data_IF_575933491711
#
_entry.id   IF_575933491711
#
_cell.length_a   1.000
_cell.length_b   1.000
_cell.length_c   1.000
_cell.angle_alpha   90.00
_cell.angle_beta   90.00
_cell.angle_gamma   90.00
#
_symmetry.space_group_name_H-M   'P 1'
#
loop_
_entity.id
_entity.type
_entity.pdbx_description
1 polymer ?
#
# COMPACT_ATOMS: atom_id res chain seq x y z
N UNK A 1 4.63 -0.13 -12.17
CA UNK A 1 3.26 0.54 -12.82
C UNK A 1 3.50 1.49 -13.66
N UNK A 2 4.32 2.40 -14.18
CA UNK A 2 3.72 3.33 -15.32
C UNK A 2 3.95 2.60 -16.51
N UNK A 3 5.02 1.74 -17.06
CA UNK A 3 4.58 1.24 -18.34
C UNK A 3 3.89 0.72 -18.17
N UNK A 4 3.11 0.05 -17.80
CA UNK A 4 1.71 -0.37 -17.65
C UNK A 4 0.92 0.16 -17.90
N UNK A 5 0.71 0.70 -17.44
CA UNK A 5 -0.19 2.23 -17.50
C UNK A 5 -0.26 2.31 -18.98
N UNK A 6 0.90 3.01 -19.59
CA UNK A 6 1.64 3.52 -20.67
C UNK A 6 0.76 2.46 -21.96
N UNK A 7 0.96 0.83 -21.42
CA UNK A 7 0.77 -0.16 -22.35
C UNK A 7 -0.57 -0.29 -22.60
N UNK A 8 -1.53 0.16 -21.58
CA UNK A 8 -3.18 0.31 -21.70
C UNK A 8 -4.05 1.35 -21.90
N UNK A 9 -2.81 2.41 -21.90
CA UNK A 9 -3.49 3.80 -22.39
C UNK A 9 -4.31 4.01 -21.17
N UNK A 10 -4.14 3.70 -19.81
CA UNK A 10 -4.91 4.23 -18.56
C UNK A 10 -3.82 5.03 -17.40
N UNK A 11 -4.19 6.58 -17.59
CA UNK A 11 -3.54 7.35 -16.44
C UNK A 11 -4.11 7.38 -15.38
N UNK A 12 -4.91 7.27 -15.17
CA UNK A 12 -6.22 7.54 -13.95
C UNK A 12 -6.29 7.26 -13.09
N UNK A 13 -5.51 6.19 -12.59
CA UNK A 13 -5.55 5.52 -11.52
C UNK A 13 -3.72 5.74 -10.98
N UNK A 14 -2.60 6.06 -11.66
CA UNK A 14 -1.44 6.35 -11.15
C UNK A 14 -1.43 7.33 -9.72
N UNK A 15 -2.03 8.51 -9.80
CA UNK A 15 -2.17 9.26 -9.27
C UNK A 15 -2.71 9.28 -7.76
N UNK A 16 -3.72 8.04 -7.92
CA UNK A 16 -3.69 7.58 -6.77
C UNK A 16 -2.63 6.92 -6.22
N UNK A 17 -2.09 6.05 -6.75
CA UNK A 17 -0.57 5.59 -6.01
C UNK A 17 -0.18 6.22 -5.48
N UNK A 18 0.60 7.34 -6.48
CA UNK A 18 1.29 8.32 -5.64
C UNK A 18 1.13 8.71 -4.46
N UNK A 19 -0.54 9.51 -4.29
CA UNK A 19 -0.44 9.89 -2.94
C UNK A 19 -0.77 8.63 -2.25
N UNK A 20 -1.06 7.35 -2.27
CA UNK A 20 -1.19 6.55 -1.54
C UNK A 20 0.04 6.30 -0.61
N UNK A 21 1.07 5.85 -1.45
CA UNK A 21 2.36 5.64 -0.90
C UNK A 21 2.80 6.91 -0.13
N UNK A 22 2.56 7.97 -0.19
CA UNK A 22 2.98 8.81 0.76
C UNK A 22 2.69 9.07 1.79
N UNK A 23 0.47 9.43 1.97
CA UNK A 23 -0.39 9.78 2.98
C UNK A 23 -0.51 8.52 3.92
N UNK A 24 -0.19 6.82 3.28
CA UNK A 24 -0.34 5.82 3.92
C UNK A 24 1.06 5.74 5.33
N UNK A 25 2.07 6.16 4.74
CA UNK A 25 3.15 6.35 5.52
C UNK A 25 3.27 7.53 6.74
N UNK A 26 2.58 8.73 6.30
CA UNK A 26 2.43 9.89 7.39
C UNK A 26 1.31 9.01 8.21
N UNK A 27 0.29 8.41 7.60
CA UNK A 27 -0.65 8.24 8.54
C UNK A 27 0.00 6.57 9.53
N UNK A 28 0.88 5.84 8.93
CA UNK A 28 1.38 4.89 9.67
C UNK A 28 2.29 5.89 11.09
N UNK A 29 2.47 6.50 11.05
CA UNK A 29 3.28 7.76 12.02
C UNK A 29 2.21 7.91 13.02
N UNK A 30 0.99 7.63 13.09
CA UNK A 30 -0.25 8.75 13.48
C UNK A 30 -0.50 9.74 13.31
N UNK A 31 0.04 10.52 11.79
CA UNK A 31 -0.01 11.44 11.07
C UNK A 31 -1.49 12.04 10.66
N UNK A 32 -1.81 12.75 10.45
CA UNK A 32 -3.51 13.37 9.87
C UNK A 32 -2.50 14.32 8.10
N UNK A 33 -2.47 14.13 6.82
CA UNK A 33 -2.07 14.40 6.21
C UNK A 33 -2.72 15.80 5.87
N UNK A 34 -2.10 16.51 5.33
CA UNK A 34 -2.44 18.44 5.20
C UNK A 34 -2.47 19.00 4.34
N UNK A 35 -1.59 18.35 3.18
CA UNK A 35 -0.92 18.62 1.90
C UNK A 35 -0.40 17.72 1.30
N UNK A 36 -0.62 17.63 0.32
CA UNK A 36 0.31 16.84 -1.22
C UNK A 36 0.78 18.11 -2.02
N UNK A 37 1.64 17.65 -2.69
CA UNK A 37 2.25 18.36 -3.87
C UNK A 37 2.95 17.10 -4.66
N UNK A 38 2.61 17.18 -6.19
CA UNK A 38 3.38 16.32 -7.03
C UNK A 38 4.45 16.77 -8.33
N UNK A 39 4.87 15.75 -8.68
CA UNK A 39 6.14 16.31 -9.66
C UNK A 39 5.95 15.28 -10.78
N UNK A 40 5.63 15.78 -12.05
CA UNK A 40 5.64 14.59 -12.69
C UNK A 40 7.07 15.19 -14.11
N UNK A 41 7.99 14.33 -14.17
CA UNK A 41 8.95 14.05 -15.15
C UNK A 41 8.50 13.53 -16.28
N UNK A 42 8.38 14.42 -17.52
CA UNK A 42 8.07 13.44 -18.85
C UNK A 42 8.88 13.76 -20.04
N UNK A 43 9.21 12.87 -21.43
CA UNK A 43 9.93 13.22 -21.74
C UNK A 43 8.97 13.62 -23.10
N UNK A 44 7.88 13.63 -23.01
CA UNK A 44 7.42 15.05 -23.81
C UNK A 44 5.32 15.23 -23.44
N UNK A 45 5.49 16.23 -22.78
CA UNK A 45 4.20 16.88 -22.35
C UNK A 45 3.22 16.97 -23.42
N UNK A 46 2.27 15.82 -22.69
CA UNK A 46 1.00 15.83 -23.45
C UNK A 46 -0.33 16.30 -22.88
N UNK A 47 -0.80 17.60 -23.21
CA UNK A 47 -1.92 18.03 -22.30
C UNK A 47 -2.58 17.07 -21.48
N UNK A 48 -3.54 16.36 -22.26
CA UNK A 48 -4.45 15.50 -22.38
C UNK A 48 -3.77 14.18 -21.26
N UNK A 49 -2.88 13.36 -21.61
CA UNK A 49 -2.70 12.67 -20.21
C UNK A 49 -1.95 13.19 -19.02
N UNK A 50 -1.26 14.30 -19.02
CA UNK A 50 -0.49 14.55 -18.04
C UNK A 50 -2.27 15.49 -16.83
N UNK A 51 -3.24 16.04 -17.58
CA UNK A 51 -4.53 16.10 -16.98
C UNK A 51 -5.08 14.62 -16.43
N UNK A 52 -5.22 14.24 -17.04
CA UNK A 52 -5.74 12.34 -16.59
C UNK A 52 -5.07 12.06 -15.00
N UNK A 53 -3.21 11.92 -15.19
CA UNK A 53 -2.44 11.78 -14.23
C UNK A 53 -2.79 12.52 -12.89
N UNK A 54 -3.15 13.81 -13.13
CA UNK A 54 -3.07 15.02 -12.05
C UNK A 54 -4.72 14.85 -11.52
N UNK A 55 -5.23 14.19 -12.22
CA UNK A 55 -6.87 13.91 -12.00
C UNK A 55 -7.26 12.62 -11.09
N UNK A 56 -5.94 11.68 -10.95
CA UNK A 56 -5.34 10.86 -10.32
C UNK A 56 -5.11 10.71 -8.64
N UNK A 57 -4.15 12.55 -8.47
CA UNK A 57 -3.37 12.64 -7.91
C UNK A 57 -4.88 13.07 -7.12
N UNK A 58 -5.70 14.00 -7.21
CA UNK A 58 -6.65 14.82 -6.84
C UNK A 58 -7.73 13.58 -5.94
N UNK A 59 -7.81 12.60 -6.90
CA UNK A 59 -8.85 11.89 -6.47
C UNK A 59 -8.54 11.09 -5.25
N UNK A 60 -7.00 10.76 -5.08
CA UNK A 60 -6.05 10.38 -4.19
C UNK A 60 -6.07 11.53 -3.04
N UNK A 61 -5.73 12.27 -3.02
CA UNK A 61 -6.13 13.28 -2.08
C UNK A 61 -7.25 13.46 -1.61
N UNK A 62 -8.16 13.48 -2.24
CA UNK A 62 -9.98 13.59 -1.58
C UNK A 62 -10.05 12.22 -0.84
N UNK A 63 -9.87 10.95 -1.41
CA UNK A 63 -9.74 10.25 -0.51
C UNK A 63 -9.16 10.15 0.67
N UNK A 64 -7.70 10.92 0.95
CA UNK A 64 -7.04 10.59 2.10
C UNK A 64 -7.33 12.33 2.80
N UNK A 65 -8.32 12.61 2.18
CA UNK A 65 -9.09 13.65 3.09
C UNK A 65 -7.74 15.30 3.17
N UNK A 66 -6.69 14.98 2.18
CA UNK A 66 -5.49 15.99 1.83
C UNK A 66 -6.03 17.18 0.91
N UNK A 67 -5.61 18.44 0.88
CA UNK A 67 -5.55 18.78 0.00
C UNK A 67 -4.34 19.21 -1.16
N UNK A 68 -4.69 18.84 -2.24
CA UNK A 68 -3.43 19.60 -3.59
C UNK A 68 -3.56 21.11 -3.69
N UNK A 69 -2.23 20.99 -3.33
CA UNK A 69 -2.17 22.49 -3.45
C UNK A 69 -1.49 23.12 -4.12
N UNK A 70 -0.57 22.27 -5.16
CA UNK A 70 0.39 22.76 -6.28
C UNK A 70 1.09 21.22 -6.83
N UNK A 71 2.02 21.42 -7.68
CA UNK A 71 3.13 20.47 -8.08
C UNK A 71 4.07 21.13 -9.19
N UNK A 72 4.83 20.39 -10.03
CA UNK A 72 5.20 20.39 -10.87
C UNK A 72 5.31 19.89 -12.06
N UNK A 73 5.41 19.91 -13.18
CA UNK A 73 5.54 19.20 -14.68
C UNK A 73 6.84 20.30 -15.09
N UNK A 74 7.65 18.94 -15.89
CA UNK A 74 9.06 19.03 -16.26
C UNK A 74 8.98 18.43 -17.67
N UNK A 75 9.29 18.96 -18.73
CA UNK A 75 9.81 18.18 -19.63
C UNK A 75 11.26 18.27 -19.73
N UNK A 76 11.68 16.53 -20.10
CA UNK A 76 12.99 16.24 -20.10
C UNK A 76 13.13 15.40 -21.69
N UNK A 77 13.47 16.51 -22.78
CA UNK A 77 13.86 16.04 -23.97
C UNK A 77 14.83 15.49 -24.08
N UNK A 78 15.29 14.40 -24.53
CA UNK A 78 16.18 13.58 -25.08
C UNK A 78 17.07 12.84 -23.73
N UNK A 79 16.25 13.27 -22.68
CA UNK A 79 17.17 12.29 -21.40
C UNK A 79 15.90 11.20 -21.29
N UNK A 80 14.54 11.57 -21.64
CA UNK A 80 13.11 10.84 -21.58
C UNK A 80 12.74 10.38 -22.40
N UNK A 81 12.19 8.72 -23.05
CA UNK A 81 11.34 8.60 -23.97
C UNK A 81 10.42 9.81 -24.03
N UNK A 82 9.38 10.25 -25.37
CA UNK A 82 8.72 10.65 -25.34
C UNK A 82 6.97 10.76 -24.69
N UNK A 83 7.04 9.47 -25.01
CA UNK A 83 6.24 8.47 -24.35
C UNK A 83 6.34 7.80 -22.91
N UNK A 84 7.22 8.29 -22.29
CA UNK A 84 7.53 8.26 -20.92
C UNK A 84 7.41 9.01 -19.74
N UNK A 85 7.03 8.80 -18.59
CA UNK A 85 7.24 9.36 -17.37
C UNK A 85 7.13 8.91 -16.57
N UNK A 86 7.56 10.12 -15.31
CA UNK A 86 7.84 9.68 -13.43
C UNK A 86 6.77 10.19 -12.73
N UNK A 87 6.93 9.79 -11.73
CA UNK A 87 4.99 10.95 -10.79
C UNK A 87 5.72 10.39 -9.74
N UNK A 88 6.17 11.59 -8.93
CA UNK A 88 6.73 11.49 -7.44
C UNK A 88 5.85 12.45 -6.67
N UNK A 89 5.60 12.47 -5.52
CA UNK A 89 4.81 12.50 -4.59
C UNK A 89 5.91 13.74 -2.87
N UNK A 90 4.99 14.61 -2.51
CA UNK A 90 5.68 14.64 -1.29
C UNK A 90 4.12 15.31 -0.75
N UNK A 91 4.13 14.95 0.69
CA UNK A 91 3.07 14.97 1.57
C UNK A 91 3.60 15.40 3.06
N UNK A 92 2.94 16.41 3.53
CA UNK A 92 3.37 16.48 5.16
C UNK A 92 2.07 16.32 5.56
N UNK A 93 2.10 15.82 6.92
CA UNK A 93 1.28 15.60 7.85
C UNK A 93 1.49 16.28 9.47
N UNK A 94 0.45 16.49 10.25
CA UNK A 94 0.57 16.56 11.93
C UNK A 94 0.00 15.59 12.52
N UNK A 95 0.89 15.22 13.63
CA UNK A 95 0.60 14.49 15.15
C UNK A 95 0.77 15.38 16.12
N UNK A 96 0.10 14.93 17.11
CA UNK A 96 0.28 15.51 18.65
C UNK A 96 1.56 14.60 19.31
N UNK A 97 2.90 15.20 19.69
CA UNK A 97 4.00 14.53 20.18
C UNK A 97 2.92 13.03 20.76
N UNK A 98 2.14 13.50 21.80
CA UNK A 98 1.57 11.95 22.37
C UNK A 98 0.75 10.86 21.92
N UNK A 99 0.85 11.41 20.57
CA UNK A 99 -0.43 10.32 20.01
C UNK A 99 0.74 9.65 18.79
N UNK A 100 2.13 10.26 18.63
CA UNK A 100 3.06 9.37 17.50
C UNK A 100 2.98 8.00 18.00
N UNK A 101 3.07 7.23 16.89
CA UNK A 101 2.76 5.99 16.85
C UNK A 101 4.83 5.41 16.57
N UNK A 102 5.00 4.62 17.86
CA UNK A 102 6.63 4.89 17.33
C UNK A 102 7.17 3.09 17.76
N UNK A 103 5.91 2.48 18.09
CA UNK A 103 5.72 1.11 18.64
C UNK A 103 6.56 1.06 19.98
N UNK A 104 6.85 2.06 20.57
CA UNK A 104 7.33 1.53 22.16
C UNK A 104 6.57 1.27 22.99
N UNK A 105 5.40 1.21 22.64
CA UNK A 105 4.49 0.91 23.63
C UNK A 105 3.65 -0.43 23.68
N UNK A 106 4.40 -1.57 22.68
CA UNK A 106 3.39 -2.54 22.28
C UNK A 106 4.69 -3.95 23.08
N UNK A 107 3.65 -4.51 23.47
CA UNK A 107 3.65 -5.74 24.71
C UNK A 107 3.70 -6.89 23.90
N UNK A 108 4.31 -8.31 24.30
CA UNK A 108 3.71 -9.58 24.36
C UNK A 108 2.29 -9.71 24.54
N UNK A 109 1.70 -10.43 23.78
CA UNK A 109 0.13 -10.63 23.98
C UNK A 109 -0.74 -9.18 22.86
N UNK A 110 0.05 -8.71 22.76
CA UNK A 110 -0.67 -7.82 21.60
C UNK A 110 -1.36 -8.37 20.51
N UNK A 111 -2.42 -7.80 20.12
CA UNK A 111 -2.69 -8.28 18.98
C UNK A 111 -2.71 -7.77 17.60
N UNK A 112 -2.25 -8.28 16.36
CA UNK A 112 -2.27 -7.90 15.04
C UNK A 112 -3.29 -7.62 14.34
N UNK A 113 -3.66 -6.79 13.81
CA UNK A 113 -5.16 -6.29 12.73
C UNK A 113 -3.95 -6.07 11.47
N UNK A 114 -4.36 -6.67 10.59
CA UNK A 114 -4.39 -6.84 9.17
C UNK A 114 -5.50 -6.21 8.35
N UNK A 115 -5.33 -5.35 7.44
CA UNK A 115 -6.29 -4.26 6.68
C UNK A 115 -5.93 -4.86 5.08
N UNK A 116 -6.74 -5.69 4.40
CA UNK A 116 -6.58 -5.72 2.91
C UNK A 116 -6.06 -4.90 1.93
N UNK A 117 -5.71 -5.52 1.10
CA UNK A 117 -4.87 -4.51 0.06
C UNK A 117 -5.96 -4.81 -1.41
N UNK A 118 -6.04 -4.09 -2.31
CA UNK A 118 -6.38 -3.66 -3.15
C UNK A 118 -6.21 -4.77 -4.46
N UNK A 119 -4.76 -5.05 -3.93
CA UNK A 119 -4.15 -5.96 -4.82
C UNK A 119 -2.58 -6.09 -5.05
N UNK A 120 -1.85 -5.85 -5.88
CA UNK A 120 -0.52 -5.53 -5.83
C UNK A 120 -0.06 -4.25 -5.13
N UNK A 121 -0.83 -3.62 -5.16
CA UNK A 121 -0.53 -2.12 -4.62
C UNK A 121 0.55 -1.52 -6.03
N UNK A 122 1.78 -0.84 -5.03
CA UNK A 122 2.89 -0.04 -6.43
C UNK A 122 4.09 -0.71 -5.71
N UNK A 123 4.33 -1.92 -5.47
CA UNK A 123 5.14 -2.55 -5.15
C UNK A 123 5.73 -4.36 -6.48
N UNK A 124 6.84 -4.69 -6.11
CA UNK A 124 7.45 -5.66 -7.21
C UNK A 124 7.03 -5.66 -8.10
N UNK A 125 6.56 -4.73 -9.09
CA UNK A 125 6.67 -4.51 -10.80
C UNK A 125 7.54 -4.91 -11.70
N UNK A 126 8.85 -5.13 -10.63
CA UNK A 126 10.50 -5.27 -11.59
C UNK A 126 9.82 -7.18 -11.38
N UNK A 127 9.55 -7.50 -10.77
CA UNK A 127 9.00 -8.93 -10.90
C UNK A 127 8.26 -9.23 -11.77
N UNK A 128 7.13 -8.82 -11.56
CA UNK A 128 6.07 -8.69 -12.49
C UNK A 128 6.22 -8.67 -14.03
N UNK A 129 7.34 -7.64 -14.19
CA UNK A 129 7.70 -7.54 -15.51
C UNK A 129 8.61 -9.10 -16.00
N UNK A 130 9.24 -9.75 -15.30
CA UNK A 130 10.05 -10.92 -15.06
C UNK A 130 8.90 -12.12 -15.70
N UNK A 131 7.46 -11.92 -14.63
CA UNK A 131 6.95 -13.34 -14.75
C UNK A 131 6.10 -13.36 -15.77
N UNK A 132 5.77 -12.00 -16.21
CA UNK A 132 5.04 -11.65 -17.42
C UNK A 132 4.80 -11.10 -18.85
N UNK A 133 4.56 -11.42 -19.82
CA UNK A 133 5.00 -10.68 -21.24
C UNK A 133 3.94 -9.40 -20.90
N UNK A 134 4.84 -7.95 -21.18
CA UNK A 134 4.65 -6.95 -20.63
C UNK A 134 3.87 -6.37 -22.37
N UNK A 135 2.77 -7.01 -22.82
CA UNK A 135 2.58 -5.98 -23.98
C UNK A 135 0.64 -5.97 -23.95
N UNK A 136 0.20 -5.62 -24.97
CA UNK A 136 -1.16 -5.18 -24.42
C UNK A 136 -2.19 -6.29 -25.02
N UNK A 137 -2.01 -7.56 -25.40
CA UNK A 137 -2.62 -8.74 -25.25
C UNK A 137 -2.59 -9.33 -24.47
N UNK A 138 -1.27 -9.41 -23.81
CA UNK A 138 -1.23 -10.28 -22.38
C UNK A 138 -2.03 -9.57 -21.44
N UNK A 139 -1.88 -8.41 -20.86
CA UNK A 139 -2.43 -7.17 -20.10
C UNK A 139 -4.26 -7.58 -20.24
N UNK A 140 -4.74 -7.39 -21.62
CA UNK A 140 -5.86 -7.90 -21.86
C UNK A 140 -6.65 -8.94 -21.83
N UNK A 141 -5.53 -9.99 -21.47
CA UNK A 141 -6.38 -11.15 -21.52
C UNK A 141 -6.76 -11.40 -20.12
N UNK A 142 -8.09 -11.61 -20.27
CA UNK A 142 -9.37 -12.26 -19.36
C UNK A 142 -8.71 -13.45 -18.37
N UNK A 143 -8.83 -13.84 -17.39
CA UNK A 143 -8.53 -14.70 -16.32
C UNK A 143 -9.78 -14.75 -15.49
N UNK A 144 -10.47 -16.23 -15.83
CA UNK A 144 -11.38 -16.57 -14.94
C UNK A 144 -11.00 -16.90 -13.26
N UNK A 145 -9.77 -17.06 -13.09
CA UNK A 145 -9.37 -17.00 -11.97
C UNK A 145 -9.06 -16.09 -10.84
N UNK A 146 -9.28 -14.95 -11.80
CA UNK A 146 -8.58 -13.73 -10.97
C UNK A 146 -10.32 -12.59 -11.17
N UNK A 147 -11.13 -13.25 -12.43
CA UNK A 147 -12.46 -12.66 -12.79
C UNK A 147 -12.46 -11.72 -13.36
N UNK A 148 -11.44 -10.78 -13.72
CA UNK A 148 -10.68 -9.76 -14.01
C UNK A 148 -9.83 -9.91 -15.48
N UNK A 149 -9.22 -9.13 -16.19
CA UNK A 149 -8.17 -9.26 -17.10
C UNK A 149 -6.82 -9.37 -16.40
N UNK A 150 -5.23 -9.61 -16.55
CA UNK A 150 -4.20 -9.48 -15.74
C UNK A 150 -4.30 -8.07 -15.87
N UNK A 151 -4.01 -7.20 -16.57
CA UNK A 151 -4.08 -5.53 -16.23
C UNK A 151 -4.63 -5.43 -15.13
N UNK A 152 -5.79 -5.30 -15.07
CA UNK A 152 -6.86 -4.89 -14.62
C UNK A 152 -6.45 -5.52 -12.83
N UNK A 153 -6.07 -6.72 -12.72
CA UNK A 153 -5.64 -6.98 -11.93
C UNK A 153 -4.42 -6.35 -11.13
N UNK A 154 -3.27 -6.95 -11.98
CA UNK A 154 -2.32 -5.40 -11.76
C UNK A 154 -2.26 -4.14 -11.19
N UNK A 155 -3.48 -3.45 -12.01
CA UNK A 155 -3.49 -2.34 -12.25
C UNK A 155 -4.55 -1.40 -10.87
N UNK A 156 -5.14 -2.51 -10.29
CA UNK A 156 -5.84 -2.09 -9.13
C UNK A 156 -5.26 -0.80 -8.06
N UNK A 157 -5.70 0.41 -8.50
CA UNK A 157 -5.11 1.23 -7.74
C UNK A 157 -4.34 1.18 -5.91
N UNK A 158 -4.04 1.61 -5.44
CA UNK A 158 -3.17 1.31 -3.77
C UNK A 158 -4.15 2.13 -3.01
N UNK A 159 -4.44 0.91 -1.78
CA UNK A 159 -5.37 1.67 -0.92
C UNK A 159 -4.92 2.45 -0.20
N UNK A 160 -6.01 3.56 0.02
CA UNK A 160 -5.59 4.69 1.10
C UNK A 160 -6.15 4.45 2.63
N UNK A 161 -5.65 4.01 4.00
CA UNK A 161 -5.58 3.21 4.63
C UNK A 161 -5.96 4.50 6.12
N UNK A 162 -5.80 6.40 5.41
CA UNK A 162 -5.62 6.94 6.38
C UNK A 162 -7.23 7.05 6.81
N UNK A 163 -8.45 7.17 6.75
CA UNK A 163 -9.52 6.80 7.23
C UNK A 163 -9.75 6.10 7.87
N UNK A 164 -9.20 4.81 7.62
CA UNK A 164 -9.35 3.66 8.62
C UNK A 164 -8.69 4.20 9.85
N UNK A 165 -7.75 4.55 10.10
CA UNK A 165 -6.82 4.87 10.70
C UNK A 165 -7.47 6.24 11.87
N UNK A 166 -8.20 7.25 11.35
CA UNK A 166 -8.39 8.32 11.64
C UNK A 166 -9.89 7.43 12.60
N UNK A 167 -10.55 7.00 12.02
CA UNK A 167 -11.91 6.16 12.20
C UNK A 167 -11.44 5.25 13.54
N UNK A 168 -10.41 4.76 13.93
CA UNK A 168 -9.84 3.97 14.81
C UNK A 168 -9.00 4.99 15.94
N UNK A 169 -8.61 5.96 15.71
CA UNK A 169 -8.32 6.93 16.88
C UNK A 169 -9.62 7.52 17.61
N UNK A 170 -10.49 8.15 16.71
CA UNK A 170 -11.90 8.74 16.81
C UNK A 170 -12.60 7.73 17.62
N UNK A 171 -12.75 6.28 17.88
CA UNK A 171 -13.12 5.29 18.56
C UNK A 171 -12.63 5.19 19.98
N UNK A 172 -11.13 6.39 20.07
CA UNK A 172 -10.37 6.32 21.10
C UNK A 172 -9.52 4.89 21.51
N UNK A 173 -9.64 4.42 20.46
CA UNK A 173 -8.12 3.34 20.34
C UNK A 173 -7.12 3.76 19.95
N UNK A 174 -6.63 3.08 21.21
CA UNK A 174 -4.40 3.77 20.84
C UNK A 174 -3.71 2.19 20.31
N UNK A 175 -3.50 2.69 18.74
CA UNK A 175 -2.93 2.31 17.51
C UNK A 175 -1.08 2.17 18.13
N UNK A 176 -0.66 0.99 18.97
CA UNK A 176 0.79 0.83 19.37
C UNK A 176 1.72 0.91 18.78
N UNK A 177 1.43 0.14 17.17
CA UNK A 177 2.61 0.37 16.27
C UNK A 177 1.65 0.00 15.03
N UNK A 178 2.29 0.63 13.66
CA UNK A 178 1.62 0.63 12.58
C UNK A 178 2.79 -0.37 11.37
N UNK A 179 2.32 -0.60 10.31
CA UNK A 179 3.35 -1.02 8.96
C UNK A 179 2.68 -0.73 8.14
N UNK A 180 3.23 -0.06 7.31
CA UNK A 180 2.63 0.24 5.47
C UNK A 180 3.34 -1.14 4.81
N UNK A 181 2.92 -1.87 3.99
CA UNK A 181 2.94 -2.99 3.78
C UNK A 181 3.57 -2.77 2.27
N UNK A 182 4.58 -2.36 1.92
CA UNK A 182 5.39 -2.10 0.90
C UNK A 182 6.37 -3.27 -0.18
N UNK A 183 7.08 -2.47 -0.51
CA UNK A 183 8.39 -3.37 -0.95
C UNK A 183 9.30 -3.93 0.14
N UNK A 184 9.29 -4.43 0.24
CA UNK A 184 10.21 -5.81 1.35
C UNK A 184 9.35 -6.56 1.89
N UNK A 185 7.77 -6.55 1.98
CA UNK A 185 6.66 -7.57 2.19
C UNK A 185 6.57 -7.44 3.19
N UNK A 186 6.14 -8.84 4.07
CA UNK A 186 6.10 -8.96 5.51
C UNK A 186 7.35 -9.13 5.92
N UNK A 187 8.62 -9.98 5.78
CA UNK A 187 9.54 -9.49 6.40
C UNK A 187 10.13 -8.30 6.51
N UNK A 188 10.41 -6.88 5.68
CA UNK A 188 11.24 -6.18 6.20
C UNK A 188 10.32 -5.07 6.84
N UNK A 189 8.93 -5.29 6.94
CA UNK A 189 7.97 -3.74 7.02
C UNK A 189 7.57 -4.34 8.47
N UNK A 190 7.03 -5.64 8.78
CA UNK A 190 6.44 -5.57 10.18
C UNK A 190 7.93 -5.38 11.10
N UNK A 191 9.01 -5.73 11.02
CA UNK A 191 9.76 -5.55 12.21
C UNK A 191 9.83 -4.21 12.49
N UNK A 192 9.62 -3.33 11.45
CA UNK A 192 10.39 -2.06 11.66
C UNK A 192 9.02 -1.26 12.65
N UNK A 193 8.70 -2.02 12.99
CA UNK A 193 7.29 -1.21 13.54
C UNK A 193 7.66 -1.36 15.39
N UNK A 194 8.57 -2.99 15.20
CA UNK A 194 8.19 -3.20 16.55
C UNK A 194 9.39 -3.05 17.20
N UNK A 195 9.57 -2.79 18.81
CA UNK A 195 10.73 -2.06 19.66
C UNK A 195 11.87 -3.73 19.68
N UNK A 196 12.74 -3.28 20.14
CA UNK A 196 13.93 -5.12 20.87
C UNK A 196 12.86 -5.70 21.63
N UNK A 197 13.33 -7.12 21.60
CA UNK A 197 12.99 -7.51 22.33
C UNK A 197 11.59 -8.28 22.07
N UNK A 198 11.02 -7.85 20.85
CA UNK A 198 9.20 -8.32 20.52
C UNK A 198 9.61 -8.79 18.98
N UNK A 199 8.71 -9.92 18.68
CA UNK A 199 8.62 -10.56 17.53
C UNK A 199 7.03 -10.65 17.24
N UNK A 200 6.79 -10.54 15.66
CA UNK A 200 5.54 -10.35 15.50
C UNK A 200 5.20 -12.61 15.16
N UNK A 201 4.25 -12.62 15.18
CA UNK A 201 4.10 -13.80 14.80
C UNK A 201 2.83 -13.78 14.61
N UNK A 202 2.64 -14.37 12.54
CA UNK A 202 1.35 -13.71 11.39
C UNK A 202 1.06 -15.54 10.80
N UNK A 203 -0.18 -15.85 11.21
CA UNK A 203 -1.02 -16.58 10.76
C UNK A 203 -1.21 -16.58 9.35
N UNK A 204 -0.70 -17.23 8.35
CA UNK A 204 -0.67 -17.28 7.04
C UNK A 204 -2.47 -17.27 6.31
N UNK A 205 -3.20 -18.32 6.92
CA UNK A 205 -4.30 -18.68 6.80
C UNK A 205 -5.83 -17.83 7.72
N UNK A 206 -4.99 -16.87 7.82
CA UNK A 206 -5.85 -16.33 8.79
C UNK A 206 -7.18 -14.68 8.06
N UNK A 207 -6.61 -14.91 6.61
CA UNK A 207 -6.91 -13.99 5.97
C UNK A 207 -7.16 -14.49 4.49
N UNK A 208 -7.61 -13.79 3.67
CA UNK A 208 -7.97 -14.74 2.10
C UNK A 208 -6.64 -13.84 1.07
N UNK A 209 -5.48 -14.68 0.40
CA UNK A 209 -4.76 -13.79 0.21
C UNK A 209 -5.27 -14.02 -1.50
N UNK A 210 -5.31 -12.44 -2.00
CA UNK A 210 -5.49 -12.43 -3.42
C UNK A 210 -5.12 -13.08 -4.52
N UNK A 211 -6.18 -14.08 -5.55
CA UNK A 211 -6.03 -14.83 -6.62
C UNK A 211 -4.48 -14.07 -7.27
N UNK A 212 -4.48 -12.94 -7.52
CA UNK A 212 -3.36 -12.40 -8.48
C UNK A 212 -1.94 -13.05 -7.86
N UNK A 213 -1.57 -12.78 -6.65
CA UNK A 213 -0.38 -14.08 -5.68
C UNK A 213 -0.11 -14.67 -6.03
N UNK A 214 -1.32 -15.74 -6.16
CA UNK A 214 -1.63 -17.32 -6.24
C UNK A 214 -0.58 -17.60 -7.55
N UNK A 215 -1.32 -16.70 -8.80
CA UNK A 215 -1.02 -16.78 -10.28
C UNK A 215 0.24 -16.26 -10.29
N UNK A 216 0.78 -15.28 -9.99
CA UNK A 216 2.34 -14.87 -10.15
C UNK A 216 3.31 -16.19 -9.36
N UNK A 217 3.29 -16.45 -8.16
CA UNK A 217 3.83 -17.25 -7.94
C UNK A 217 4.03 -18.29 -8.56
N UNK A 218 3.27 -19.27 -8.79
CA UNK A 218 2.81 -20.44 -10.18
C UNK A 218 3.32 -19.88 -11.14
N UNK A 219 2.96 -18.86 -12.40
CA UNK A 219 3.76 -18.51 -13.19
C UNK A 219 5.07 -18.12 -13.38
N UNK A 220 5.69 -17.56 -12.14
CA UNK A 220 6.68 -16.94 -11.82
C UNK A 220 8.10 -18.20 -11.43
N UNK A 221 7.14 -19.23 -11.02
CA UNK A 221 7.78 -20.36 -9.93
C UNK A 221 8.78 -19.88 -8.97
N UNK A 222 8.14 -18.89 -8.68
CA UNK A 222 8.22 -17.83 -7.25
C UNK A 222 7.95 -18.37 -5.87
N UNK A 223 8.80 -18.97 -5.00
CA UNK A 223 8.78 -19.50 -3.80
C UNK A 223 8.18 -18.44 -2.81
N UNK A 224 7.19 -19.08 -1.95
CA UNK A 224 6.88 -18.47 -0.66
C UNK A 224 7.51 -17.42 -0.27
N UNK A 225 8.80 -17.70 0.69
CA UNK A 225 9.01 -16.84 1.13
C UNK A 225 9.71 -15.27 0.34
N UNK A 226 9.92 -15.68 -1.12
CA UNK A 226 9.88 -14.71 -1.71
C UNK A 226 8.91 -13.46 -1.98
N UNK A 227 7.50 -14.67 -2.01
CA UNK A 227 6.66 -13.40 -2.13
C UNK A 227 6.28 -12.91 -1.36
N UNK A 228 6.02 -13.77 -0.01
CA UNK A 228 5.79 -12.61 1.52
C UNK A 228 7.02 -11.49 1.61
N UNK A 229 8.44 -11.94 0.74
CA UNK A 229 9.36 -10.57 0.64
C UNK A 229 9.26 -9.85 0.01
N UNK A 230 8.93 -10.04 -1.34
CA UNK A 230 8.15 -8.94 -2.17
C UNK A 230 6.50 -7.90 -1.78
N UNK A 231 6.07 -8.90 -1.99
CA UNK A 231 4.53 -8.53 -1.63
C UNK A 231 3.60 -8.11 -0.38
N UNK A 232 2.89 -7.56 -0.55
CA UNK A 232 1.66 -7.29 0.66
C UNK A 232 0.98 -8.69 0.75
N UNK A 233 1.07 -9.65 0.07
CA UNK A 233 0.29 -10.85 -0.16
C UNK A 233 -0.95 -10.71 0.31
N UNK A 234 -2.03 -9.47 -0.16
CA UNK A 234 -3.44 -9.08 0.63
C UNK A 234 -3.39 -8.22 1.73
N UNK A 235 -2.59 -8.28 2.55
CA UNK A 235 -2.69 -7.07 3.68
C UNK A 235 -1.37 -5.83 3.53
N UNK A 236 -2.39 -4.76 2.99
CA UNK A 236 -1.45 -3.44 2.92
C UNK A 236 -1.23 -2.58 4.02
N UNK A 237 -1.49 -2.76 5.11
CA UNK A 237 -1.19 -2.33 6.29
C UNK A 237 -1.24 -3.55 7.29
N UNK A 238 -0.60 -3.21 8.20
CA UNK A 238 -0.61 -4.37 9.67
C UNK A 238 -0.58 -3.40 10.95
N UNK A 239 -1.25 -3.28 11.91
CA UNK A 239 -1.14 -2.53 13.40
C UNK A 239 -1.08 -3.44 14.68
N UNK A 240 -0.45 -3.27 15.26
CA UNK A 240 -0.68 -3.74 16.94
C UNK A 240 -1.60 -2.77 17.94
N UNK A 241 -2.49 -3.76 18.57
CA UNK A 241 -3.35 -3.15 19.13
C UNK A 241 -3.59 -4.05 20.59
N UNK A 242 -3.89 -3.42 21.84
CA UNK A 242 -4.08 -4.49 22.74
C UNK A 242 -5.65 -5.38 22.76
N UNK A 243 -5.12 -6.30 23.44
CA UNK A 243 -6.38 -7.75 22.91
C UNK A 243 -7.88 -6.86 23.74
N UNK A 244 -7.52 -6.14 24.72
CA UNK A 244 -9.11 -5.65 24.86
C UNK A 244 -9.84 -4.02 23.56
N UNK A 245 -9.04 -3.99 22.88
CA UNK A 245 -9.22 -3.31 21.94
C UNK A 245 -9.68 -3.45 20.66
N UNK A 246 -9.79 -5.06 20.62
CA UNK A 246 -9.66 -5.74 19.20
C UNK A 246 -10.90 -5.49 18.36
N UNK A 247 -11.96 -5.94 19.14
CA UNK A 247 -13.07 -5.55 18.31
C UNK A 247 -13.80 -4.21 18.03
N UNK A 248 -13.51 -3.52 19.00
CA UNK A 248 -13.49 -2.03 18.14
C UNK A 248 -12.64 -1.43 17.51
N UNK A 249 -11.34 -1.88 17.48
CA UNK A 249 -10.00 -1.77 16.30
C UNK A 249 -11.39 -2.18 15.00
N UNK A 250 -11.91 -3.50 14.81
CA UNK A 250 -12.69 -4.29 13.71
C UNK A 250 -13.63 -3.34 12.93
N UNK A 251 -14.51 -2.90 14.40
CA UNK A 251 -15.63 -2.24 14.06
C UNK A 251 -15.00 -0.54 13.34
N UNK A 252 -14.60 -0.37 14.23
CA UNK A 252 -13.95 1.41 13.17
C UNK A 252 -13.27 1.04 11.94
N UNK A 253 -12.58 0.56 11.63
CA UNK A 253 -12.13 -0.16 10.57
C UNK A 253 -12.91 -0.41 9.30
N UNK A 254 -14.33 -1.23 9.66
CA UNK A 254 -15.18 -1.72 8.56
C UNK A 254 -16.08 -0.31 8.51
N UNK A 255 -16.29 0.20 9.61
CA UNK A 255 -17.22 2.02 9.38
C UNK A 255 -16.27 2.92 8.21
N UNK A 256 -15.12 2.28 8.42
CA UNK A 256 -14.65 3.31 7.35
C UNK A 256 -14.59 2.47 6.19
N UNK A 257 -15.18 1.58 6.03
CA UNK A 257 -15.29 0.92 4.43
C UNK A 257 -14.02 0.18 3.97
N UNK A 258 -12.84 -0.60 4.79
CA UNK A 258 -12.10 -1.19 4.88
C UNK A 258 -12.27 -2.43 5.35
N UNK A 259 -11.52 -3.58 5.57
CA UNK A 259 -11.68 -4.70 5.46
C UNK A 259 -10.74 -5.34 6.44
N UNK A 260 -10.64 -5.52 7.72
CA UNK A 260 -9.74 -6.35 8.70
C UNK A 260 -9.62 -7.58 9.21
N UNK A 261 -8.41 -7.86 9.20
CA UNK A 261 -8.36 -9.66 9.63
C UNK A 261 -7.72 -9.87 11.59
N UNK A 262 -7.63 -10.58 11.79
CA UNK A 262 -6.93 -10.35 13.23
C UNK A 262 -5.93 -11.70 12.30
N UNK A 263 -4.58 -11.31 12.21
CA UNK A 263 -3.97 -12.18 11.69
C UNK A 263 -2.79 -12.53 12.27
N UNK A 264 -2.97 -12.18 14.20
CA UNK A 264 -1.67 -12.62 14.70
C UNK A 264 -1.58 -12.03 15.96
N UNK A 265 -0.37 -12.28 16.49
CA UNK A 265 -0.03 -11.46 17.82
C UNK A 265 0.98 -11.22 17.91
N UNK A 266 1.75 -10.29 19.14
CA UNK A 266 3.06 -10.19 19.65
C UNK A 266 3.66 -10.60 20.64
N UNK A 267 4.95 -11.11 20.20
CA UNK A 267 5.63 -12.56 21.54
C UNK A 267 7.03 -11.46 21.69
N UNK A 268 7.21 -11.97 22.81
CA UNK A 268 8.80 -11.82 23.31
C UNK A 268 9.12 -12.96 22.24
N UNK A 269 10.93 -12.02 21.74
CA UNK A 269 11.70 -12.57 21.33
C UNK A 269 12.61 -11.68 20.59
N UNK A 270 13.56 -11.89 19.31
CA UNK A 270 14.60 -11.80 18.45
C UNK A 270 13.48 -10.33 17.82
N UNK A 271 13.36 -9.08 17.75
CA UNK A 271 12.97 -8.48 16.59
C UNK A 271 13.00 -8.88 15.07
N UNK A 272 11.63 -9.15 15.05
CA UNK A 272 11.51 -10.45 13.80
C UNK A 272 10.12 -10.06 13.35
N UNK A 273 9.85 -11.39 12.20
CA UNK A 273 8.99 -11.80 11.80
C UNK A 273 8.47 -13.30 11.66
N UNK A 274 7.37 -13.94 12.49
CA UNK A 274 7.29 -15.73 11.76
C UNK A 274 5.88 -15.75 10.99
N UNK A 275 5.77 -16.66 10.06
CA UNK A 275 4.75 -16.95 9.31
C UNK A 275 4.25 -18.07 9.29
N UNK A 276 3.29 -18.52 9.99
CA UNK A 276 2.46 -19.66 10.14
C UNK A 276 1.96 -20.39 9.41
#
# INVERSE_FOLDING_TARGET
MGSEMCIRDRHDTIGIDAVAMCVNDVACAGGEPLFFLDYIACGKNYPEKIATIVSGVAEGCKQSGCALIGGETAEHPGLMPEDEYDLAGFTVGVVDKKDIITGEDVKAGDVLIGMASSGVHSNGFSLVRKIFRMDKETLNTYMDELGTTLGEALLAPTRIYVGALKSIKNAGVRVKACSHITGGGFYENIPRMLPEGKHAVVEKNSYPVPPIFTLMAREGNVDEHMMYNTYNMGLGMVLAVDPADVDKTMEAIKAAGDTPYVVGKITDGEKGVTLC
#
